data_IF_670072693399
#
_entry.id   IF_670072693399
#
_cell.length_a   1.000
_cell.length_b   1.000
_cell.length_c   1.000
_cell.angle_alpha   90.00
_cell.angle_beta   90.00
_cell.angle_gamma   90.00
#
_symmetry.space_group_name_H-M   'P 1'
#
loop_
_entity.id
_entity.type
_entity.pdbx_description
1 polymer ?
#
# COMPACT_ATOMS: atom_id res chain seq x y z
N UNK A 1 12.10 -2.59 5.05
CA UNK A 1 11.44 -3.75 5.56
C UNK A 1 11.53 -4.93 3.84
N UNK A 2 12.12 -6.10 4.33
CA UNK A 2 12.24 -7.45 3.33
C UNK A 2 12.33 -6.77 2.05
N UNK A 3 10.76 -6.93 1.58
CA UNK A 3 10.30 -6.02 0.61
C UNK A 3 9.32 -5.14 0.41
N UNK A 4 10.76 -4.10 -0.09
CA UNK A 4 10.30 -2.54 0.44
C UNK A 4 9.35 -2.09 -0.95
N UNK A 5 9.18 -2.59 -1.73
CA UNK A 5 8.36 -1.99 -2.86
C UNK A 5 6.91 -2.87 -2.57
N UNK A 6 6.47 -4.04 -1.79
CA UNK A 6 5.45 -4.54 -1.25
C UNK A 6 4.61 -4.44 -0.53
N UNK A 7 3.27 -4.32 -0.82
CA UNK A 7 2.13 -4.15 0.04
C UNK A 7 0.93 -5.43 0.00
N UNK A 8 0.68 -6.14 0.85
CA UNK A 8 -0.52 -7.37 0.51
C UNK A 8 -1.71 -6.57 1.66
N UNK A 9 -2.56 -7.06 1.70
CA UNK A 9 -3.85 -6.64 2.27
C UNK A 9 -5.07 -8.33 2.66
N UNK A 10 -5.10 -8.93 3.46
CA UNK A 10 -5.72 -9.89 3.90
C UNK A 10 -7.37 -9.52 3.96
N UNK A 11 -8.31 -9.65 3.58
CA UNK A 11 -9.90 -9.63 3.90
C UNK A 11 -9.94 -11.24 4.48
N UNK A 12 -11.25 -10.86 5.22
CA UNK A 12 -11.95 -11.74 5.43
C UNK A 12 -13.31 -11.79 5.50
N UNK A 13 -14.16 -12.59 4.63
CA UNK A 13 -15.63 -11.75 5.01
C UNK A 13 -16.42 -13.33 5.43
N UNK A 14 -17.28 -13.51 6.75
CA UNK A 14 -18.31 -14.21 6.84
C UNK A 14 -19.65 -13.54 6.91
N UNK A 15 -20.62 -14.67 6.10
CA UNK A 15 -21.82 -14.13 6.41
C UNK A 15 -22.56 -14.63 7.46
N UNK A 16 -22.80 -13.69 8.42
CA UNK A 16 -23.56 -14.09 9.73
C UNK A 16 -24.87 -14.21 10.08
N UNK A 17 -25.52 -14.00 8.63
CA UNK A 17 -27.13 -14.07 8.90
C UNK A 17 -27.60 -14.02 7.46
N UNK A 18 -26.93 -14.52 6.43
CA UNK A 18 -27.20 -14.04 4.83
C UNK A 18 -26.83 -15.39 3.86
N UNK A 19 -27.57 -15.66 2.76
CA UNK A 19 -26.82 -16.23 2.40
C UNK A 19 -27.20 -15.85 0.99
N UNK A 20 -26.14 -15.33 0.03
CA UNK A 20 -26.74 -14.84 -1.70
C UNK A 20 -25.53 -14.82 -2.26
N UNK A 21 -25.63 -13.85 -3.03
CA UNK A 21 -24.17 -13.22 -4.30
C UNK A 21 -23.78 -12.16 -3.18
N UNK A 22 -22.35 -12.07 -3.05
CA UNK A 22 -21.00 -10.91 -2.68
C UNK A 22 -20.54 -10.68 -3.88
N UNK A 23 -19.82 -9.25 -3.74
CA UNK A 23 -19.48 -8.71 -4.66
C UNK A 23 -17.50 -8.06 -4.41
N UNK A 24 -16.87 -8.93 -4.61
CA UNK A 24 -15.68 -8.03 -4.33
C UNK A 24 -15.16 -6.79 -5.21
N UNK A 25 -15.07 -5.90 -4.92
CA UNK A 25 -14.26 -4.51 -6.20
C UNK A 25 -13.10 -4.47 -5.62
N UNK A 26 -11.70 -4.89 -6.44
CA UNK A 26 -10.68 -4.36 -6.12
C UNK A 26 -10.00 -3.68 -7.16
N UNK A 27 -9.59 -2.52 -6.91
CA UNK A 27 -9.32 -2.11 -7.98
C UNK A 27 -7.71 -0.86 -7.47
N UNK A 28 -7.00 -0.30 -8.67
CA UNK A 28 -5.84 0.92 -8.46
C UNK A 28 -6.99 2.02 -9.00
N UNK A 29 -7.11 2.94 -7.87
CA UNK A 29 -7.64 4.25 -7.77
C UNK A 29 -6.51 5.58 -8.65
N UNK A 30 -6.39 6.14 -9.39
CA UNK A 30 -5.55 7.17 -10.09
C UNK A 30 -6.04 8.51 -9.37
N UNK A 31 -6.75 8.71 -9.00
CA UNK A 31 -7.86 9.85 -9.22
C UNK A 31 -7.26 10.14 -6.80
N UNK A 32 -6.18 10.23 -6.86
CA UNK A 32 -5.96 10.81 -5.48
C UNK A 32 -5.41 11.64 -5.56
N UNK A 33 -5.26 12.54 -4.32
CA UNK A 33 -5.22 14.09 -4.38
C UNK A 33 -4.81 14.50 -2.93
N UNK A 34 -3.44 15.72 -2.79
CA UNK A 34 -3.26 15.50 -1.37
C UNK A 34 -4.54 16.55 -0.20
N UNK A 35 -4.40 16.27 0.54
CA UNK A 35 -4.99 17.27 1.69
C UNK A 35 -4.56 18.75 1.91
N UNK A 36 -5.11 19.54 1.12
CA UNK A 36 -5.16 20.76 1.16
C UNK A 36 -4.84 21.34 2.21
N UNK A 37 -3.46 22.29 2.37
CA UNK A 37 -3.27 23.05 3.33
C UNK A 37 -3.86 24.26 3.55
N UNK A 38 -4.89 24.76 4.38
CA UNK A 38 -5.67 26.11 4.35
C UNK A 38 -4.59 27.29 4.66
N UNK A 39 -4.42 26.97 6.06
CA UNK A 39 -3.62 28.07 6.53
C UNK A 39 -2.47 27.39 7.53
N UNK A 40 -2.34 26.62 7.82
CA UNK A 40 -1.73 25.64 8.51
C UNK A 40 -0.34 24.86 7.98
N UNK A 41 1.00 25.17 7.61
CA UNK A 41 1.48 23.72 6.90
C UNK A 41 1.79 22.57 7.38
N UNK A 42 1.46 22.64 9.01
CA UNK A 42 0.85 21.11 9.60
C UNK A 42 -0.32 20.31 9.01
N UNK A 43 -0.95 20.87 8.21
CA UNK A 43 -2.26 20.23 8.18
C UNK A 43 -2.18 19.33 6.98
N UNK A 44 -1.44 20.11 6.04
CA UNK A 44 -1.96 19.85 4.43
C UNK A 44 -0.71 20.13 3.35
N UNK A 45 -1.13 19.86 2.28
CA UNK A 45 0.12 20.39 1.24
C UNK A 45 -0.73 21.71 0.36
N UNK A 46 0.48 22.58 -0.28
CA UNK A 46 0.20 23.10 -1.24
C UNK A 46 0.08 22.98 -2.50
N UNK A 47 0.15 21.80 -3.03
CA UNK A 47 -0.07 21.14 -3.74
C UNK A 47 -1.85 21.16 -4.12
N UNK A 48 -2.20 21.38 -5.67
CA UNK A 48 -3.61 21.56 -5.44
C UNK A 48 -3.88 20.10 -6.12
N UNK A 49 -5.07 19.78 -6.53
CA UNK A 49 -5.82 18.61 -7.18
C UNK A 49 -4.69 17.59 -7.57
N UNK A 50 -5.07 16.92 -8.37
CA UNK A 50 -4.46 15.53 -9.08
C UNK A 50 -2.99 16.12 -9.59
N UNK A 51 -1.74 15.24 -8.80
CA UNK A 51 -0.66 15.45 -8.92
C UNK A 51 -0.21 14.84 -9.79
N UNK A 52 -0.84 13.54 -10.42
CA UNK A 52 -0.23 12.61 -11.30
C UNK A 52 -1.03 12.48 -12.62
N UNK A 53 -0.40 12.36 -13.72
CA UNK A 53 -1.10 11.93 -14.78
C UNK A 53 -0.90 10.48 -15.23
N UNK A 54 -2.07 9.58 -15.32
CA UNK A 54 -1.86 8.56 -15.82
C UNK A 54 -1.05 8.15 -17.08
N UNK A 55 -0.11 7.73 -17.59
CA UNK A 55 0.60 7.37 -18.87
C UNK A 55 -0.02 6.21 -19.92
N UNK A 56 -0.04 5.12 -18.83
CA UNK A 56 -0.41 4.07 -19.34
C UNK A 56 -1.42 3.43 -18.42
N UNK A 57 -2.08 1.99 -18.92
CA UNK A 57 -3.04 1.39 -17.87
C UNK A 57 -2.24 -0.20 -18.62
N UNK A 58 -2.38 -1.20 -18.11
CA UNK A 58 -2.90 -2.47 -17.94
C UNK A 58 -3.54 -3.56 -17.26
N UNK A 59 -4.47 -4.25 -17.66
CA UNK A 59 -5.33 -4.58 -17.05
C UNK A 59 -5.75 -6.43 -17.49
N UNK A 60 -5.84 -7.57 -16.48
CA UNK A 60 -6.21 -8.77 -16.93
C UNK A 60 -6.68 -9.32 -15.79
N UNK A 61 -7.13 -10.56 -15.52
CA UNK A 61 -7.78 -11.26 -14.97
C UNK A 61 -7.18 -11.41 -13.42
N UNK A 62 -5.78 -11.60 -13.57
CA UNK A 62 -5.06 -11.37 -12.50
C UNK A 62 -4.53 -10.11 -11.76
N UNK A 63 -4.85 -9.00 -12.55
CA UNK A 63 -4.60 -7.53 -11.88
C UNK A 63 -4.59 -6.98 -13.15
N UNK A 64 -3.71 -5.30 -12.43
CA UNK A 64 -3.15 -4.47 -13.11
C UNK A 64 -2.18 -3.52 -12.78
N UNK A 65 -2.40 -2.92 -13.76
CA UNK A 65 -0.89 -1.94 -13.42
C UNK A 65 -1.03 -0.49 -13.85
N UNK A 66 -0.94 0.43 -13.25
CA UNK A 66 -0.94 1.94 -13.88
C UNK A 66 1.05 2.36 -13.44
N UNK A 67 0.94 3.05 -15.25
CA UNK A 67 2.03 3.83 -14.98
C UNK A 67 1.68 5.53 -15.25
N UNK A 68 2.22 6.36 -13.69
CA UNK A 68 2.00 7.94 -13.92
C UNK A 68 2.93 8.84 -13.38
N UNK A 69 2.81 9.91 -13.87
CA UNK A 69 3.93 10.91 -14.13
C UNK A 69 3.66 12.58 -13.56
N UNK A 70 4.41 12.33 -12.41
CA UNK A 70 4.45 13.83 -11.03
C UNK A 70 3.89 15.00 -12.48
N UNK A 71 3.00 15.91 -12.65
CA UNK A 71 2.64 17.06 -13.19
C UNK A 71 4.25 18.02 -13.69
N UNK A 72 5.09 18.26 -12.47
CA UNK A 72 5.71 19.21 -12.33
C UNK A 72 7.73 19.00 -12.79
N UNK A 73 7.26 17.81 -11.82
CA UNK A 73 8.74 17.13 -11.97
C UNK A 73 9.19 16.13 -12.80
N UNK A 74 8.24 15.29 -13.56
CA UNK A 74 8.11 14.59 -14.58
C UNK A 74 8.79 12.94 -14.08
N UNK A 75 9.01 12.88 -12.98
CA UNK A 75 8.78 11.41 -11.73
C UNK A 75 7.66 10.69 -12.34
N UNK A 76 8.27 9.09 -12.15
CA UNK A 76 7.33 8.31 -12.95
C UNK A 76 7.22 7.03 -11.69
N UNK A 77 5.86 7.00 -11.78
CA UNK A 77 5.36 6.16 -10.88
C UNK A 77 4.55 5.43 -10.86
N UNK A 78 5.15 3.63 -10.68
CA UNK A 78 4.27 2.75 -11.20
C UNK A 78 3.52 1.87 -10.06
N UNK A 79 2.21 1.61 -10.38
CA UNK A 79 1.35 0.89 -9.41
C UNK A 79 1.01 -0.14 -9.87
N UNK A 80 1.21 -1.60 -9.54
CA UNK A 80 0.59 -2.47 -10.02
C UNK A 80 -0.43 -3.50 -8.54
N UNK A 81 -1.27 -4.01 -8.94
CA UNK A 81 -1.79 -4.82 -7.94
C UNK A 81 -2.44 -6.23 -8.84
N UNK A 82 -2.02 -7.30 -7.60
CA UNK A 82 -2.93 -8.41 -8.12
C UNK A 82 -3.82 -9.19 -7.22
N UNK A 83 -4.30 -9.94 -7.21
CA UNK A 83 -5.61 -10.51 -6.39
C UNK A 83 -5.82 -12.11 -6.41
N UNK A 84 -6.21 -12.54 -5.16
CA UNK A 84 -6.46 -14.04 -4.78
C UNK A 84 -7.95 -13.99 -4.21
N UNK A 85 -8.66 -14.65 -4.66
CA UNK A 85 -10.03 -14.99 -3.86
C UNK A 85 -9.61 -16.79 -3.78
N UNK A 86 -9.68 -16.68 -1.96
CA UNK A 86 -9.93 -18.36 -2.11
C UNK A 86 -11.02 -18.88 -1.85
N UNK A 87 -12.01 -18.77 -2.71
CA UNK A 87 -13.09 -18.69 -2.91
C UNK A 87 -14.20 -19.25 -4.16
N UNK A 88 -14.69 -20.31 -4.53
CA UNK A 88 -15.62 -20.15 -6.02
C UNK A 88 -15.91 -19.14 -6.78
N UNK A 89 -15.49 -18.44 -6.72
CA UNK A 89 -16.36 -17.08 -8.27
C UNK A 89 -16.60 -18.09 -9.11
N UNK A 90 -18.10 -17.56 -9.36
CA UNK A 90 -18.69 -18.23 -10.50
C UNK A 90 -18.31 -17.31 -11.88
N UNK A 91 -18.23 -15.63 -11.75
CA UNK A 91 -17.62 -14.54 -12.59
C UNK A 91 -16.60 -13.69 -12.05
N UNK A 92 -15.74 -13.79 -12.87
CA UNK A 92 -14.43 -12.61 -12.66
C UNK A 92 -14.59 -11.36 -13.90
N UNK A 93 -14.43 -10.23 -13.88
CA UNK A 93 -14.61 -9.41 -14.79
C UNK A 93 -13.61 -8.06 -14.20
N UNK A 94 -12.68 -7.69 -15.34
CA UNK A 94 -11.99 -6.58 -15.61
C UNK A 94 -12.84 -5.37 -15.78
N UNK A 95 -12.45 -4.26 -15.23
CA UNK A 95 -12.82 -3.22 -16.01
C UNK A 95 -11.72 -1.90 -15.89
N UNK A 96 -12.05 -0.88 -16.57
CA UNK A 96 -10.76 0.00 -17.20
C UNK A 96 -11.14 1.05 -17.72
N UNK A 97 -11.60 2.10 -16.70
CA UNK A 97 -12.06 3.88 -17.01
C UNK A 97 -10.40 4.41 -17.07
N UNK A 98 -10.76 5.86 -17.06
CA UNK A 98 -9.79 6.52 -16.98
C UNK A 98 -8.63 6.78 -16.20
N UNK A 99 -9.24 6.81 -14.69
CA UNK A 99 -8.25 6.77 -13.52
C UNK A 99 -9.02 5.52 -12.62
N UNK A 100 -9.59 4.51 -12.79
CA UNK A 100 -9.95 3.58 -12.16
C UNK A 100 -9.82 2.25 -13.10
N UNK A 101 -9.02 1.45 -12.77
CA UNK A 101 -8.40 0.14 -13.46
C UNK A 101 -9.38 -0.79 -12.10
N UNK A 102 -9.54 -2.42 -12.20
CA UNK A 102 -10.09 -3.26 -11.29
C UNK A 102 -10.88 -4.59 -12.17
N UNK A 103 -10.21 -5.42 -11.07
CA UNK A 103 -11.25 -6.71 -10.95
C UNK A 103 -12.52 -6.71 -10.15
N UNK A 104 -13.45 -7.52 -10.63
CA UNK A 104 -14.84 -7.42 -10.07
C UNK A 104 -14.72 -9.32 -9.57
N UNK A 105 -14.95 -9.57 -8.43
CA UNK A 105 -15.11 -11.10 -8.13
C UNK A 105 -16.55 -11.48 -7.46
N UNK A 106 -17.30 -12.17 -8.30
CA UNK A 106 -18.92 -12.50 -8.22
C UNK A 106 -19.01 -13.89 -6.76
N UNK A 107 -19.47 -14.45 -6.13
CA UNK A 107 -19.55 -15.28 -5.58
C UNK A 107 -21.05 -15.53 -4.71
N UNK A 108 -21.19 -16.94 -4.98
CA UNK A 108 -22.48 -17.20 -4.36
C UNK A 108 -21.83 -17.77 -2.58
N UNK A 109 -22.19 -16.41 -1.79
CA UNK A 109 -21.45 -16.65 -0.44
C UNK A 109 -22.98 -17.11 0.49
N UNK A 110 -22.52 -18.20 1.14
CA UNK A 110 -23.05 -18.83 2.35
C UNK A 110 -23.08 -18.64 3.45
N UNK A 111 -24.08 -19.00 4.32
CA UNK A 111 -23.90 -18.60 5.99
C UNK A 111 -22.59 -19.59 6.51
N UNK A 112 -22.12 -18.56 7.30
CA UNK A 112 -21.11 -19.25 7.84
C UNK A 112 -19.69 -19.27 7.79
N UNK A 113 -19.40 -19.50 5.79
CA UNK A 113 -18.83 -19.79 5.45
C UNK A 113 -17.68 -18.69 5.20
N UNK A 114 -16.56 -18.95 5.90
CA UNK A 114 -15.43 -17.55 5.56
C UNK A 114 -14.73 -17.84 4.01
N UNK A 115 -15.12 -16.34 3.69
CA UNK A 115 -14.08 -16.21 2.40
C UNK A 115 -12.75 -15.35 2.33
N UNK A 116 -11.90 -15.90 1.51
CA UNK A 116 -10.39 -15.17 2.15
C UNK A 116 -10.33 -14.42 0.66
N UNK A 117 -10.04 -13.18 0.95
CA UNK A 117 -9.34 -12.41 -0.19
C UNK A 117 -8.13 -11.49 0.07
N UNK A 118 -6.99 -11.49 -1.33
CA UNK A 118 -5.80 -11.10 -0.60
C UNK A 118 -5.43 -10.32 -1.69
N UNK A 119 -4.88 -9.00 -1.57
CA UNK A 119 -4.71 -7.86 -2.42
C UNK A 119 -3.11 -7.92 -2.29
N UNK A 120 -2.52 -8.33 -3.17
CA UNK A 120 -0.88 -7.81 -3.24
C UNK A 120 -0.37 -6.27 -4.26
N UNK A 121 0.01 -5.44 -4.19
CA UNK A 121 0.27 -4.21 -4.42
C UNK A 121 1.91 -4.28 -4.86
N UNK A 122 2.33 -3.26 -5.71
CA UNK A 122 3.64 -3.46 -5.64
C UNK A 122 3.73 -1.40 -6.25
N UNK A 123 4.97 -0.60 -5.51
CA UNK A 123 5.20 0.62 -5.61
C UNK A 123 6.72 0.72 -5.88
N UNK A 124 7.02 1.19 -7.53
CA UNK A 124 8.12 1.82 -8.27
C UNK A 124 8.21 2.94 -8.47
N UNK A 125 9.19 3.67 -7.69
CA UNK A 125 9.90 5.06 -8.55
C UNK A 125 10.88 5.21 -9.59
N UNK A 126 10.85 6.38 -10.71
CA UNK A 126 12.25 6.48 -10.85
C UNK A 126 12.33 8.12 -11.06
N UNK A 127 13.39 8.70 -11.09
CA UNK A 127 13.20 9.64 -10.98
C UNK A 127 13.54 10.12 -12.50
N UNK A 128 14.28 9.84 -13.17
CA UNK A 128 14.67 9.37 -14.89
C UNK A 128 14.40 8.62 -15.57
N UNK A 129 14.26 8.85 -16.79
CA UNK A 129 13.87 7.42 -17.59
C UNK A 129 13.56 5.58 -17.15
N UNK A 130 12.35 5.80 -17.25
CA UNK A 130 11.71 4.84 -16.59
C UNK A 130 11.27 3.56 -17.44
N UNK A 131 11.94 3.45 -18.16
CA UNK A 131 11.72 2.13 -19.44
C UNK A 131 11.49 1.02 -19.01
N UNK A 132 10.43 0.44 -18.76
CA UNK A 132 10.28 -0.75 -18.75
C UNK A 132 9.88 -0.75 -16.93
N UNK A 133 9.07 0.47 -16.20
CA UNK A 133 9.40 0.56 -14.89
C UNK A 133 7.54 0.05 -14.49
N UNK A 134 6.54 0.09 -15.41
CA UNK A 134 5.35 -0.65 -15.44
C UNK A 134 5.25 -2.59 -15.12
N UNK A 135 6.22 -2.75 -15.94
CA UNK A 135 6.86 -4.29 -16.55
C UNK A 135 7.28 -4.93 -15.07
N UNK A 136 8.20 -4.02 -14.33
CA UNK A 136 8.98 -4.23 -13.32
C UNK A 136 8.19 -4.14 -12.22
N UNK A 137 7.14 -3.25 -11.91
CA UNK A 137 6.19 -3.45 -10.98
C UNK A 137 5.50 -4.50 -11.13
N UNK A 138 4.60 -5.02 -12.44
CA UNK A 138 4.11 -6.04 -12.71
C UNK A 138 5.13 -7.23 -12.15
N UNK A 139 5.98 -7.47 -12.43
CA UNK A 139 7.13 -8.42 -12.27
C UNK A 139 7.30 -8.53 -10.38
N UNK A 140 6.73 -7.73 -9.75
CA UNK A 140 7.38 -7.51 -8.31
C UNK A 140 6.06 -7.86 -7.67
N UNK A 141 4.80 -7.31 -8.30
CA UNK A 141 3.69 -7.87 -7.09
C UNK A 141 3.46 -9.31 -8.16
N UNK A 142 3.12 -9.76 -8.97
CA UNK A 142 3.54 -11.35 -9.63
C UNK A 142 4.38 -12.05 -8.91
N UNK A 143 5.42 -11.71 -8.52
CA UNK A 143 6.46 -12.44 -7.39
C UNK A 143 5.77 -12.40 -5.86
N UNK A 144 5.31 -11.46 -5.14
CA UNK A 144 4.54 -11.04 -3.96
C UNK A 144 3.48 -12.36 -3.93
N UNK A 145 2.80 -12.53 -5.15
CA UNK A 145 1.40 -13.15 -5.31
C UNK A 145 2.02 -14.63 -4.93
N UNK A 146 2.62 -15.08 -6.11
CA UNK A 146 3.69 -16.15 -5.45
C UNK A 146 4.03 -16.43 -4.26
N UNK A 147 4.60 -15.59 -3.67
CA UNK A 147 5.11 -16.33 -2.50
C UNK A 147 3.97 -16.41 -1.36
N UNK A 148 3.07 -15.50 -1.75
CA UNK A 148 1.73 -15.42 -0.94
C UNK A 148 1.56 -14.91 0.47
N UNK A 149 0.19 -14.33 1.28
CA UNK A 149 0.56 -14.34 2.10
C UNK A 149 1.11 -15.13 3.67
N UNK A 150 1.07 -16.15 3.72
CA UNK A 150 1.85 -16.71 4.69
C UNK A 150 3.20 -16.05 4.48
N UNK A 151 3.57 -16.45 3.68
CA UNK A 151 5.13 -16.39 3.56
C UNK A 151 5.87 -14.44 3.97
N UNK A 152 4.95 -13.72 3.01
CA UNK A 152 4.95 -12.42 3.18
C UNK A 152 5.05 -12.12 4.59
N UNK A 153 3.94 -12.52 5.62
CA UNK A 153 3.47 -12.54 6.56
C UNK A 153 4.49 -12.70 7.54
N UNK A 154 5.09 -13.83 7.81
CA UNK A 154 6.47 -14.72 8.03
C UNK A 154 8.21 -13.55 7.84
N UNK A 155 8.32 -13.31 7.04
CA UNK A 155 9.13 -12.13 6.49
C UNK A 155 9.09 -11.04 7.28
N UNK A 156 7.39 -10.33 7.38
CA UNK A 156 7.63 -9.10 8.22
C UNK A 156 7.43 -9.24 9.56
N UNK A 157 7.02 -10.47 9.87
CA UNK A 157 7.05 -10.40 11.58
C UNK A 157 8.67 -10.67 11.85
N UNK A 158 9.14 -11.59 11.38
CA UNK A 158 10.91 -11.65 11.20
C UNK A 158 11.76 -10.70 11.47
N UNK A 159 11.29 -9.66 10.52
CA UNK A 159 12.14 -8.41 10.60
C UNK A 159 11.57 -7.20 11.53
N UNK A 160 10.02 -7.51 11.96
CA UNK A 160 9.49 -6.70 13.39
C UNK A 160 10.12 -7.54 14.49
N UNK A 161 10.32 -8.79 14.95
CA UNK A 161 11.03 -9.28 15.76
C UNK A 161 12.84 -8.76 16.03
N UNK A 162 13.45 -9.03 15.29
CA UNK A 162 14.63 -8.48 15.00
C UNK A 162 14.76 -6.76 15.35
N UNK A 163 14.08 -6.82 14.89
CA UNK A 163 13.59 -4.56 15.20
C UNK A 163 13.58 -4.68 17.16
N UNK A 164 12.61 -5.38 17.42
CA UNK A 164 12.35 -5.62 18.63
C UNK A 164 13.44 -5.97 19.58
N UNK A 165 14.19 -6.64 19.13
CA UNK A 165 15.16 -7.50 20.11
C UNK A 165 16.39 -6.13 19.93
N UNK A 166 16.33 -5.08 19.13
CA UNK A 166 17.37 -4.52 19.50
C UNK A 166 16.66 -2.78 20.47
N UNK A 167 15.19 -2.79 19.54
CA UNK A 167 15.23 -1.21 19.82
C UNK A 167 13.74 -0.95 20.89
N UNK A 168 13.46 -2.52 21.98
CA UNK A 168 12.46 -2.62 22.87
C UNK A 168 13.30 -1.63 24.22
N UNK A 169 12.22 -1.17 24.73
CA UNK A 169 12.46 -0.56 25.81
C UNK A 169 11.22 -0.73 27.33
N UNK A 170 11.81 -1.60 28.38
CA UNK A 170 10.67 -2.33 29.21
C UNK A 170 10.58 -1.06 30.44
N UNK A 171 9.12 -0.69 30.45
CA UNK A 171 8.65 -0.29 31.52
C UNK A 171 7.74 -0.64 32.58
N UNK A 172 8.32 -0.77 33.53
CA UNK A 172 7.81 -2.01 35.07
C UNK A 172 6.58 -0.72 35.18
N UNK A 173 5.68 -1.26 35.65
CA UNK A 173 4.35 -0.96 36.68
C UNK A 173 3.44 0.45 35.97
N UNK A 174 3.73 0.79 34.39
CA UNK A 174 2.96 1.64 33.71
C UNK A 174 2.81 0.98 32.20
N UNK A 175 1.80 0.90 32.10
CA UNK A 175 0.98 -0.17 30.76
C UNK A 175 1.46 1.07 29.76
N UNK A 176 0.78 2.24 30.22
CA UNK A 176 0.65 3.31 29.41
C UNK A 176 1.93 3.77 28.52
N UNK A 177 2.70 4.38 29.31
CA UNK A 177 4.24 4.71 29.12
C UNK A 177 4.71 3.46 28.00
N UNK A 178 4.66 2.15 28.83
CA UNK A 178 4.78 1.11 28.04
C UNK A 178 4.27 0.96 26.22
N UNK A 179 3.31 1.25 26.34
CA UNK A 179 2.58 1.28 24.90
C UNK A 179 2.97 2.57 24.05
N UNK A 180 3.42 4.60 24.89
CA UNK A 180 3.61 5.28 23.87
C UNK A 180 5.18 5.12 23.96
N UNK A 181 5.92 4.07 24.71
CA UNK A 181 7.30 4.41 23.95
C UNK A 181 7.43 3.00 22.92
N UNK A 182 6.65 2.08 22.58
CA UNK A 182 6.98 1.25 22.03
C UNK A 182 5.96 1.97 20.44
N UNK A 183 5.21 2.58 20.84
CA UNK A 183 4.26 3.23 19.24
C UNK A 183 5.56 4.45 19.08
N UNK A 184 5.79 5.31 19.82
CA UNK A 184 6.90 6.30 18.85
C UNK A 184 8.39 5.32 18.30
N UNK A 185 8.59 4.65 18.76
CA UNK A 185 10.03 3.32 18.45
C UNK A 185 9.60 3.20 16.65
N UNK A 186 8.39 2.27 17.14
CA UNK A 186 7.50 1.84 15.87
C UNK A 186 7.35 2.78 14.31
N UNK A 187 7.01 4.25 14.61
CA UNK A 187 6.96 5.10 13.69
C UNK A 187 7.90 5.71 13.27
N UNK A 188 9.16 5.59 14.20
CA UNK A 188 10.59 5.96 14.15
C UNK A 188 10.91 4.62 12.76
N UNK A 189 10.70 3.42 13.13
CA UNK A 189 10.97 2.15 12.10
C UNK A 189 10.42 2.23 10.90
N UNK A 190 9.37 2.93 10.89
CA UNK A 190 8.62 2.97 9.54
C UNK A 190 8.84 4.66 8.87
N UNK A 191 9.29 5.66 9.39
CA UNK A 191 9.68 6.74 8.84
C UNK A 191 10.49 6.69 7.85
N UNK A 192 11.86 6.25 8.57
CA UNK A 192 13.37 6.62 8.59
C UNK A 192 13.58 5.97 7.17
N UNK A 193 14.46 6.93 6.45
CA UNK A 193 14.71 6.24 5.08
C UNK A 193 16.34 5.25 5.54
N UNK A 194 16.46 4.41 4.70
CA UNK A 194 18.05 2.99 4.21
C UNK A 194 17.93 2.76 3.04
N UNK A 195 18.19 3.81 2.02
CA UNK A 195 18.80 3.82 0.97
C UNK A 195 20.00 4.61 0.75
N UNK A 196 20.51 5.58 1.87
CA UNK A 196 21.49 6.73 1.84
C UNK A 196 21.65 7.65 0.77
N UNK A 197 19.94 8.09 0.69
CA UNK A 197 18.92 9.12 -0.31
C UNK A 197 18.31 9.39 0.42
N UNK A 198 17.64 9.12 1.23
CA UNK A 198 16.18 9.03 1.92
C UNK A 198 16.83 9.57 3.37
N UNK A 199 16.02 10.41 4.18
CA UNK A 199 16.17 10.87 5.20
C UNK A 199 14.44 11.16 6.08
N UNK A 200 14.77 10.79 7.21
CA UNK A 200 13.32 11.48 8.28
C UNK A 200 12.29 12.68 7.95
N UNK A 201 11.06 12.89 7.74
CA UNK A 201 10.74 13.89 7.13
C UNK A 201 10.00 14.28 8.63
N UNK A 202 9.52 15.37 9.00
CA UNK A 202 8.69 15.74 10.01
C UNK A 202 7.85 15.48 10.42
N UNK A 203 6.75 14.97 9.25
CA UNK A 203 5.82 13.61 9.45
C UNK A 203 5.73 12.53 9.60
N UNK A 204 7.38 11.43 9.04
CA UNK A 204 7.43 10.81 8.80
C UNK A 204 6.59 10.31 6.75
N UNK A 205 5.75 8.83 6.93
CA UNK A 205 5.39 9.58 5.18
C UNK A 205 3.22 9.15 5.94
N UNK A 206 3.21 9.85 7.47
CA UNK A 206 2.22 9.74 7.58
C UNK A 206 0.75 10.64 7.58
N UNK A 207 1.34 11.65 6.65
CA UNK A 207 0.28 12.50 6.39
C UNK A 207 0.86 13.68 5.28
N UNK A 208 0.11 15.05 4.98
CA UNK A 208 0.69 16.20 4.07
C UNK A 208 1.41 16.99 4.69
N UNK A 209 1.00 17.20 6.02
CA UNK A 209 1.48 18.30 6.87
C UNK A 209 3.16 18.41 6.81
N UNK A 210 3.63 19.71 6.44
CA UNK A 210 5.25 19.77 6.25
C UNK A 210 6.09 19.00 4.59
N UNK A 211 4.55 18.42 3.99
CA UNK A 211 5.23 18.13 3.00
C UNK A 211 6.15 17.09 2.51
N UNK A 212 6.67 16.30 3.28
CA UNK A 212 7.58 14.97 3.52
C UNK A 212 9.01 16.27 3.48
N UNK A 213 9.24 17.50 3.96
CA UNK A 213 10.04 18.36 4.15
C UNK A 213 11.44 17.94 5.36
N UNK A 214 12.49 17.76 5.00
CA UNK A 214 13.61 17.52 6.04
C UNK A 214 14.06 18.57 6.93
N UNK A 215 13.72 18.80 8.55
CA UNK A 215 14.19 19.71 9.11
C UNK A 215 15.55 19.48 10.00
N UNK A 216 15.78 20.24 10.76
CA UNK A 216 16.66 20.29 11.59
C UNK A 216 16.13 18.99 13.09
N UNK A 217 15.12 18.62 13.16
CA UNK A 217 14.49 17.34 13.44
C UNK A 217 15.03 16.15 13.21
N UNK A 218 15.93 16.18 11.85
CA UNK A 218 16.40 15.08 11.21
C UNK A 218 17.15 14.44 12.14
#
# INVERSE_FOLDING_TARGET
LSKKHVAAICYEITPLNFEGEIRIYSALNGDVQNLQAEKDPRVGSHLKGRVLDIIDKKINEEGGAFLQRTKNTGFLLACAMSNQLEYPAFSVSTFSEELLIGTNFTFPAKKGETIKFYKYLAYLTCKKNGDHLSGKAEKVVVDAYKAGWSQLFQEQKALMAEFWEHADIEVKGDQVVQQGLRFNAFHLLQSVGRDGQTNIAAKGLTGEGYEGHYFWDT
#
